data_IF_726995135711
#
_entry.id   IF_726995135711
#
_cell.length_a   1.000
_cell.length_b   1.000
_cell.length_c   1.000
_cell.angle_alpha   90.00
_cell.angle_beta   90.00
_cell.angle_gamma   90.00
#
_symmetry.space_group_name_H-M   'P 1'
#
loop_
_entity.id
_entity.type
_entity.pdbx_description
1 polymer ?
#
# COMPACT_ATOMS: atom_id res chain seq x y z
N UNK A 1 28.06 37.80 -29.17
CA UNK A 1 28.97 38.79 -27.95
C UNK A 1 28.40 39.86 -27.35
N UNK A 2 27.74 40.05 -26.31
CA UNK A 2 27.13 41.22 -25.73
C UNK A 2 28.78 42.08 -25.33
N UNK A 3 29.01 43.20 -25.84
CA UNK A 3 30.12 43.97 -25.16
C UNK A 3 31.25 43.49 -25.32
N UNK A 4 31.64 42.63 -26.07
CA UNK A 4 32.88 41.82 -25.98
C UNK A 4 34.60 42.67 -27.22
N UNK A 5 35.39 42.94 -26.41
CA UNK A 5 36.70 43.20 -26.80
C UNK A 5 37.56 42.31 -27.62
N UNK A 6 37.25 41.72 -28.57
CA UNK A 6 38.38 40.88 -29.44
C UNK A 6 39.80 41.55 -29.22
N UNK A 7 40.86 40.87 -28.60
CA UNK A 7 41.97 41.09 -28.42
C UNK A 7 42.40 40.50 -29.29
N UNK A 8 42.61 39.51 -29.53
CA UNK A 8 43.57 38.07 -30.52
C UNK A 8 42.63 37.29 -31.30
N UNK A 9 43.20 36.68 -32.40
CA UNK A 9 42.29 35.42 -32.67
C UNK A 9 43.14 34.81 -33.28
N UNK A 10 43.31 33.50 -33.63
CA UNK A 10 44.33 32.87 -34.51
C UNK A 10 43.26 31.27 -35.06
N UNK A 11 43.30 31.08 -36.05
CA UNK A 11 42.65 30.48 -37.03
C UNK A 11 43.53 28.76 -37.44
N UNK A 12 43.00 28.29 -37.84
CA UNK A 12 44.01 27.01 -38.89
C UNK A 12 43.21 27.47 -39.92
N UNK A 13 42.42 27.40 -40.55
CA UNK A 13 41.22 27.94 -41.76
C UNK A 13 41.51 29.14 -41.90
N UNK A 14 41.96 29.49 -43.31
CA UNK A 14 42.07 31.12 -43.81
C UNK A 14 41.01 32.07 -44.13
N UNK A 15 39.62 31.03 -43.88
CA UNK A 15 38.72 31.72 -44.54
C UNK A 15 37.83 32.58 -42.87
N UNK A 16 38.05 33.63 -42.59
CA UNK A 16 37.08 34.59 -41.83
C UNK A 16 36.91 35.54 -42.16
N UNK A 17 35.82 36.50 -41.78
CA UNK A 17 35.89 37.96 -41.92
C UNK A 17 35.59 38.24 -40.19
N UNK A 18 36.09 39.87 -40.10
CA UNK A 18 35.44 39.81 -38.81
C UNK A 18 34.71 41.53 -39.31
N UNK A 19 33.92 41.37 -38.57
CA UNK A 19 32.90 42.33 -38.41
C UNK A 19 32.73 43.02 -37.25
N UNK A 20 32.92 44.58 -36.75
CA UNK A 20 33.00 44.60 -35.18
C UNK A 20 33.44 43.37 -34.27
N UNK A 21 32.11 43.22 -33.39
CA UNK A 21 32.27 42.02 -32.14
C UNK A 21 31.63 40.96 -32.98
N UNK A 22 31.68 40.69 -33.96
CA UNK A 22 31.42 39.28 -34.70
C UNK A 22 32.45 38.65 -35.47
N UNK A 23 33.07 37.65 -35.34
CA UNK A 23 34.17 36.99 -36.12
C UNK A 23 33.03 35.78 -37.05
N UNK A 24 33.25 35.94 -38.43
CA UNK A 24 32.18 35.05 -39.18
C UNK A 24 33.52 34.14 -39.77
N UNK A 25 33.70 32.69 -39.74
CA UNK A 25 34.34 31.86 -40.20
C UNK A 25 33.58 30.96 -41.32
N UNK A 26 33.81 31.19 -42.58
CA UNK A 26 32.94 30.35 -44.03
C UNK A 26 33.57 31.62 -45.15
N UNK A 27 32.67 31.00 -46.08
CA UNK A 27 32.24 29.81 -46.58
C UNK A 27 33.15 28.77 -46.42
N UNK A 28 32.90 27.22 -46.05
CA UNK A 28 33.03 26.51 -45.62
C UNK A 28 32.98 25.53 -46.94
N UNK A 29 33.91 25.06 -47.57
CA UNK A 29 34.10 23.97 -48.52
C UNK A 29 33.45 22.72 -47.82
N UNK A 30 33.15 21.38 -48.89
CA UNK A 30 32.74 20.49 -48.15
C UNK A 30 33.43 19.53 -47.36
N UNK A 31 33.33 19.65 -46.07
CA UNK A 31 34.04 18.83 -45.31
C UNK A 31 33.34 17.53 -44.75
N UNK A 32 34.47 16.42 -44.74
CA UNK A 32 33.70 15.12 -44.29
C UNK A 32 33.35 15.43 -42.84
N UNK A 33 32.76 14.04 -42.66
CA UNK A 33 32.09 14.04 -41.20
C UNK A 33 33.14 14.21 -39.99
N UNK A 34 32.57 14.38 -38.73
CA UNK A 34 33.71 14.42 -37.45
C UNK A 34 34.66 15.59 -38.13
N UNK A 35 35.04 16.63 -39.05
CA UNK A 35 36.06 16.81 -39.32
C UNK A 35 35.98 17.93 -38.31
N UNK A 36 37.31 17.98 -37.63
CA UNK A 36 37.55 19.37 -36.87
C UNK A 36 38.59 20.49 -37.19
N UNK A 37 38.19 21.35 -36.80
CA UNK A 37 38.80 22.62 -36.93
C UNK A 37 39.36 23.42 -35.57
N UNK A 38 40.33 23.56 -35.32
CA UNK A 38 40.65 24.38 -34.17
C UNK A 38 40.85 25.68 -34.30
N UNK A 39 40.21 26.89 -33.82
CA UNK A 39 40.23 28.55 -33.39
C UNK A 39 40.38 28.58 -31.97
N UNK A 40 40.99 29.61 -31.67
CA UNK A 40 41.37 30.30 -30.49
C UNK A 40 41.33 31.66 -30.89
N UNK A 41 40.33 32.56 -30.01
CA UNK A 41 39.71 34.09 -30.14
C UNK A 41 40.07 34.39 -28.03
N UNK A 42 40.99 35.29 -28.09
CA UNK A 42 41.17 36.20 -26.84
C UNK A 42 40.68 37.38 -26.72
N UNK A 43 39.01 37.58 -25.79
CA UNK A 43 38.42 38.50 -26.00
C UNK A 43 38.23 39.02 -24.42
N UNK A 44 38.01 40.30 -23.87
CA UNK A 44 37.60 40.70 -23.00
C UNK A 44 36.21 40.99 -22.81
N UNK A 45 35.46 40.10 -21.97
CA UNK A 45 34.00 40.42 -21.63
C UNK A 45 34.27 40.60 -20.15
N UNK A 46 32.96 41.20 -19.63
CA UNK A 46 31.92 41.21 -17.75
C UNK A 46 31.10 40.38 -18.20
N UNK A 47 30.89 39.21 -18.90
CA UNK A 47 29.91 38.33 -18.94
C UNK A 47 30.41 36.91 -17.80
N UNK A 48 28.88 36.81 -17.30
CA UNK A 48 29.16 35.24 -16.62
C UNK A 48 29.27 34.38 -17.35
N UNK A 49 30.38 33.38 -17.38
CA UNK A 49 30.20 31.94 -17.95
C UNK A 49 30.01 30.77 -17.16
N UNK A 50 28.76 30.84 -16.77
CA UNK A 50 28.78 28.96 -16.15
C UNK A 50 28.65 27.79 -16.50
N UNK A 51 29.21 27.07 -16.45
CA UNK A 51 29.88 25.50 -17.32
C UNK A 51 28.97 24.30 -16.58
N UNK A 52 28.75 23.80 -16.49
CA UNK A 52 28.15 22.37 -16.20
C UNK A 52 29.06 21.38 -16.26
N UNK A 53 30.08 20.95 -15.22
CA UNK A 53 31.39 19.81 -15.47
C UNK A 53 30.76 18.55 -16.06
N UNK A 54 29.67 18.14 -14.67
CA UNK A 54 28.93 17.02 -14.55
C UNK A 54 27.41 16.86 -14.22
N UNK A 55 26.65 16.37 -14.70
CA UNK A 55 24.98 16.09 -14.82
C UNK A 55 25.03 14.59 -14.33
N UNK A 56 24.93 14.30 -13.13
CA UNK A 56 24.12 13.15 -13.21
C UNK A 56 22.79 13.27 -12.42
N UNK A 57 21.82 12.49 -13.39
CA UNK A 57 20.49 12.72 -13.92
C UNK A 57 19.95 11.54 -13.25
N UNK A 58 19.28 11.08 -12.11
CA UNK A 58 18.45 9.98 -12.36
C UNK A 58 16.80 10.39 -12.21
N UNK A 59 16.33 9.46 -12.69
CA UNK A 59 14.57 9.55 -12.99
C UNK A 59 14.14 8.25 -12.53
N UNK A 60 13.42 8.43 -11.64
CA UNK A 60 13.04 6.84 -11.00
C UNK A 60 11.27 6.98 -11.48
N UNK A 61 10.94 5.76 -11.94
CA UNK A 61 9.06 5.82 -12.00
C UNK A 61 8.70 4.80 -11.52
N UNK A 62 7.60 5.12 -10.67
CA UNK A 62 6.62 4.87 -10.02
C UNK A 62 5.68 4.68 -10.81
N UNK A 63 5.10 3.58 -10.91
CA UNK A 63 3.61 3.03 -11.31
C UNK A 63 2.42 3.97 -10.36
N UNK A 64 2.89 3.80 -9.05
CA UNK A 64 1.94 4.38 -8.23
C UNK A 64 1.05 6.04 -8.51
N UNK A 65 1.64 6.94 -9.64
CA UNK A 65 1.29 7.97 -10.40
C UNK A 65 2.67 9.52 -10.05
N UNK A 66 4.05 8.71 -9.44
CA UNK A 66 4.82 9.82 -9.56
C UNK A 66 6.16 9.20 -10.26
N UNK A 67 7.16 10.10 -10.93
CA UNK A 67 8.05 10.17 -11.46
C UNK A 67 9.22 11.41 -9.86
N UNK A 68 9.98 10.76 -9.70
CA UNK A 68 11.32 11.47 -8.81
C UNK A 68 12.23 11.53 -10.10
N UNK A 69 12.83 12.75 -10.45
CA UNK A 69 14.12 13.36 -10.95
C UNK A 69 15.09 13.94 -9.69
N UNK A 70 16.21 13.57 -9.68
CA UNK A 70 17.21 13.91 -8.98
C UNK A 70 18.28 14.30 -9.57
N UNK A 71 18.85 15.34 -10.06
CA UNK A 71 19.96 16.29 -10.64
C UNK A 71 21.27 16.60 -9.79
N UNK A 72 21.98 15.65 -9.64
CA UNK A 72 23.39 15.90 -9.08
C UNK A 72 24.30 16.57 -10.12
N UNK A 73 24.59 17.96 -9.73
CA UNK A 73 25.09 19.00 -10.29
C UNK A 73 26.73 19.77 -9.89
N UNK A 74 27.82 19.12 -11.15
CA UNK A 74 28.70 19.81 -10.68
C UNK A 74 29.21 21.50 -11.39
N UNK A 75 28.82 22.56 -10.96
CA UNK A 75 28.85 23.92 -11.66
C UNK A 75 30.14 24.58 -11.48
N UNK A 76 30.82 25.23 -12.28
CA UNK A 76 31.70 26.40 -12.34
C UNK A 76 31.83 27.95 -13.20
N UNK A 77 32.35 28.26 -12.33
CA UNK A 77 32.34 29.36 -13.50
C UNK A 77 33.83 29.71 -14.28
N UNK A 78 33.33 29.27 -15.30
CA UNK A 78 34.71 29.63 -16.55
C UNK A 78 35.21 30.23 -17.15
N UNK A 79 35.16 31.84 -16.57
CA UNK A 79 35.67 32.89 -16.44
C UNK A 79 36.79 33.16 -16.11
N UNK A 80 37.24 33.97 -16.24
CA UNK A 80 38.95 34.53 -16.06
C UNK A 80 38.82 34.42 -14.28
N UNK A 81 39.93 33.30 -14.32
CA UNK A 81 40.24 33.27 -12.76
C UNK A 81 40.43 34.25 -11.64
N UNK A 82 40.13 34.10 -10.69
CA UNK A 82 40.03 35.68 -9.50
C UNK A 82 41.57 35.48 -9.27
N UNK A 83 42.02 36.88 -9.32
CA UNK A 83 43.54 37.11 -8.69
C UNK A 83 44.12 37.24 -7.94
N UNK A 84 45.00 36.56 -6.38
CA UNK A 84 44.69 36.57 -5.23
C UNK A 84 44.01 36.22 -4.65
N UNK A 85 44.18 36.16 -3.29
CA UNK A 85 42.88 35.74 -1.92
C UNK A 85 41.55 36.68 -2.12
N UNK A 86 40.87 35.40 -1.67
CA UNK A 86 39.42 36.04 -1.82
C UNK A 86 39.03 37.04 -0.37
N UNK A 87 39.21 38.69 -0.41
CA UNK A 87 38.43 39.19 0.16
C UNK A 87 37.23 39.40 0.19
N UNK A 88 36.35 38.98 1.53
CA UNK A 88 35.17 39.76 1.59
C UNK A 88 35.04 40.66 2.29
N UNK A 89 35.91 41.48 2.15
CA UNK A 89 35.56 43.22 2.68
C UNK A 89 35.60 43.99 1.27
N UNK A 90 36.48 43.14 0.20
CA UNK A 90 36.38 44.42 -1.07
C UNK A 90 35.10 43.58 -1.97
N UNK A 91 34.85 42.45 -1.40
CA UNK A 91 33.39 41.78 -2.45
C UNK A 91 31.90 42.47 -2.03
N UNK A 92 32.02 42.69 -0.49
CA UNK A 92 30.69 43.84 0.07
C UNK A 92 31.00 45.08 -0.51
N UNK A 93 32.19 45.53 -0.25
CA UNK A 93 31.85 47.39 -0.69
C UNK A 93 32.70 48.01 -1.66
N UNK A 94 33.59 46.42 -2.44
CA UNK A 94 34.14 47.19 -3.47
C UNK A 94 33.36 46.88 -4.41
N UNK A 95 34.02 48.13 -5.52
CA UNK A 95 33.09 48.32 -6.70
C UNK A 95 33.43 48.12 -8.00
N UNK A 96 34.22 46.53 -8.06
CA UNK A 96 34.80 45.74 -8.34
C UNK A 96 34.20 44.25 -9.46
N UNK A 97 33.61 43.76 -8.56
CA UNK A 97 32.62 42.56 -8.72
C UNK A 97 31.43 42.13 -10.04
N UNK A 98 32.22 42.59 -11.17
CA UNK A 98 31.42 42.70 -12.00
C UNK A 98 31.14 41.06 -12.96
N UNK A 99 32.10 40.54 -12.50
CA UNK A 99 32.82 38.99 -12.96
C UNK A 99 31.49 38.43 -12.01
N UNK A 100 31.21 37.92 -10.65
CA UNK A 100 30.69 37.24 -9.81
C UNK A 100 29.08 36.28 -10.24
N UNK A 101 29.10 35.63 -9.90
CA UNK A 101 27.95 34.75 -10.12
C UNK A 101 26.76 34.76 -8.49
N UNK A 102 25.61 34.99 -8.47
CA UNK A 102 25.19 34.98 -6.79
C UNK A 102 24.18 34.12 -6.79
N UNK A 103 23.91 34.04 -8.20
CA UNK A 103 22.56 33.55 -8.45
C UNK A 103 22.31 32.93 -10.25
N UNK A 104 21.57 31.98 -10.22
CA UNK A 104 21.02 32.12 -11.17
C UNK A 104 19.56 30.74 -11.74
N UNK A 105 19.23 31.23 -12.91
CA UNK A 105 17.71 30.48 -12.96
C UNK A 105 17.99 29.47 -13.96
N UNK A 106 17.07 28.33 -13.17
CA UNK A 106 16.77 27.09 -13.48
C UNK A 106 15.43 27.19 -13.41
N UNK A 107 14.73 26.20 -15.27
CA UNK A 107 12.89 26.19 -15.36
C UNK A 107 13.31 24.69 -15.35
N UNK A 108 12.25 24.19 -14.36
CA UNK A 108 11.60 23.13 -14.28
C UNK A 108 10.39 22.47 -14.72
N UNK A 109 10.04 21.65 -15.25
CA UNK A 109 8.97 21.27 -15.92
C UNK A 109 7.55 21.37 -15.71
N UNK A 110 6.67 21.07 -15.79
CA UNK A 110 5.05 21.74 -15.55
C UNK A 110 5.01 21.02 -14.30
N UNK A 111 4.34 20.70 -13.44
CA UNK A 111 3.73 19.53 -13.09
C UNK A 111 4.63 19.47 -11.77
N UNK A 112 5.70 20.26 -11.41
CA UNK A 112 6.98 19.72 -10.65
C UNK A 112 6.46 19.91 -8.81
N UNK A 113 6.45 18.81 -8.08
CA UNK A 113 5.99 19.02 -6.94
C UNK A 113 7.67 18.59 -5.68
N UNK A 114 7.90 19.06 -4.36
CA UNK A 114 8.42 18.47 -3.49
C UNK A 114 9.81 18.93 -3.88
N UNK A 115 10.00 20.10 -4.22
CA UNK A 115 11.28 20.65 -4.81
C UNK A 115 12.15 20.68 -3.29
N UNK A 116 13.35 20.22 -3.72
CA UNK A 116 14.28 20.30 -2.86
C UNK A 116 15.94 20.84 -3.44
N UNK A 117 16.67 21.18 -2.85
CA UNK A 117 18.06 22.30 -3.25
C UNK A 117 18.67 21.84 -1.94
N UNK A 118 19.66 21.06 -2.47
CA UNK A 118 20.73 20.60 -0.97
C UNK A 118 21.99 20.59 -1.77
N UNK A 119 23.34 21.05 -0.63
CA UNK A 119 24.73 20.90 -1.07
C UNK A 119 25.50 19.65 -0.15
N UNK A 120 26.37 20.27 -0.37
CA UNK A 120 27.36 18.83 0.95
C UNK A 120 27.33 19.17 2.63
N UNK A 121 26.78 20.68 2.67
CA UNK A 121 26.54 20.58 4.24
C UNK A 121 24.89 20.49 4.30
N UNK A 122 24.23 20.63 3.43
CA UNK A 122 22.67 20.23 3.80
C UNK A 122 22.01 20.63 2.79
N UNK A 123 20.06 21.14 3.32
CA UNK A 123 19.30 21.92 2.40
C UNK A 123 19.65 23.85 2.63
N UNK A 124 19.67 23.92 1.50
CA UNK A 124 19.71 25.54 1.01
C UNK A 124 18.17 26.05 0.91
N UNK A 125 17.85 26.95 1.90
CA UNK A 125 16.49 27.78 2.03
C UNK A 125 16.63 28.95 1.18
N UNK A 126 17.91 29.96 0.22
CA UNK A 126 17.96 31.24 0.02
C UNK A 126 17.24 31.01 -1.56
N UNK A 127 16.82 30.01 -2.14
CA UNK A 127 16.22 30.03 -3.54
C UNK A 127 14.75 30.54 -3.77
N UNK A 128 14.65 31.31 -4.35
CA UNK A 128 12.98 31.29 -4.67
C UNK A 128 12.38 30.82 -5.81
N UNK A 129 11.03 30.42 -5.43
CA UNK A 129 9.99 29.83 -6.69
C UNK A 129 9.01 30.48 -6.85
N UNK A 130 9.26 30.51 -8.40
CA UNK A 130 8.12 31.26 -9.04
C UNK A 130 7.08 30.00 -9.74
N UNK A 131 5.94 30.08 -9.90
CA UNK A 131 5.09 29.07 -10.51
C UNK A 131 4.31 30.01 -11.50
N UNK A 132 4.90 29.18 -13.09
CA UNK A 132 4.19 30.22 -14.38
C UNK A 132 3.58 29.16 -14.93
N UNK A 133 2.74 29.28 -15.78
CA UNK A 133 1.92 28.72 -16.68
C UNK A 133 2.62 27.54 -17.07
N UNK A 134 3.96 27.56 -17.93
CA UNK A 134 4.39 26.96 -18.86
C UNK A 134 5.60 25.95 -17.80
N UNK A 135 5.74 26.05 -16.66
CA UNK A 135 6.51 25.54 -15.71
C UNK A 135 6.79 26.39 -14.25
N UNK A 136 8.07 25.73 -13.47
CA UNK A 136 8.24 26.46 -12.51
C UNK A 136 9.83 26.97 -12.30
N UNK A 137 9.97 28.42 -12.29
CA UNK A 137 11.20 28.93 -12.19
C UNK A 137 11.44 28.69 -11.03
N UNK A 138 13.17 28.43 -10.66
CA UNK A 138 13.62 28.51 -9.43
C UNK A 138 14.65 29.31 -9.49
N UNK A 139 15.40 30.16 -8.89
CA UNK A 139 16.07 31.07 -8.37
C UNK A 139 17.31 30.58 -7.36
N UNK A 140 18.15 30.07 -7.79
CA UNK A 140 19.25 29.11 -7.30
C UNK A 140 20.41 30.20 -7.00
N UNK A 141 20.07 30.68 -5.51
CA UNK A 141 21.48 31.08 -4.66
C UNK A 141 22.21 29.97 -3.75
N UNK A 142 23.60 30.27 -4.08
CA UNK A 142 24.27 29.08 -3.68
C UNK A 142 24.93 29.84 -2.14
N UNK A 143 25.49 29.07 -1.25
CA UNK A 143 25.59 29.60 0.24
C UNK A 143 27.25 30.69 -0.49
N UNK A 144 27.53 30.53 -1.54
CA UNK A 144 29.02 31.51 -1.72
C UNK A 144 28.74 31.77 -3.05
N UNK A 145 28.84 32.93 -3.00
CA UNK A 145 29.51 33.63 -4.89
C UNK A 145 30.09 32.70 -5.53
N UNK A 146 29.77 32.73 -6.77
CA UNK A 146 30.77 32.00 -7.64
C UNK A 146 32.04 33.25 -8.51
N UNK A 147 33.24 32.85 -8.09
CA UNK A 147 34.24 33.81 -9.03
C UNK A 147 34.68 32.96 -9.85
N UNK A 148 35.47 33.73 -10.80
CA UNK A 148 35.92 32.84 -11.87
C UNK A 148 36.97 31.72 -11.32
N UNK A 149 36.58 30.57 -12.15
CA UNK A 149 37.55 29.68 -11.43
C UNK A 149 37.11 28.72 -10.44
N UNK A 150 36.21 29.46 -9.86
CA UNK A 150 35.38 28.84 -8.54
C UNK A 150 33.83 27.78 -8.84
N UNK A 151 34.70 26.78 -8.27
CA UNK A 151 33.06 25.52 -8.59
C UNK A 151 32.16 24.97 -6.72
N UNK A 152 30.61 24.79 -7.26
CA UNK A 152 29.92 24.15 -6.41
C UNK A 152 29.33 22.90 -7.11
N UNK A 153 28.91 22.02 -5.81
CA UNK A 153 28.18 21.22 -6.06
C UNK A 153 26.66 21.01 -5.41
N UNK A 154 25.69 20.52 -6.33
CA UNK A 154 24.26 20.83 -5.29
C UNK A 154 23.72 19.69 -5.71
N UNK A 155 22.79 19.34 -5.52
CA UNK A 155 21.85 18.27 -5.84
C UNK A 155 20.36 18.64 -5.95
N UNK A 156 19.31 19.24 -7.03
CA UNK A 156 18.21 19.50 -7.34
C UNK A 156 17.51 18.35 -7.57
N UNK A 157 16.09 17.84 -6.82
CA UNK A 157 15.50 16.88 -6.94
C UNK A 157 13.62 17.42 -7.19
N UNK A 158 13.11 16.93 -8.02
CA UNK A 158 11.73 17.23 -7.55
C UNK A 158 10.65 16.03 -7.95
N UNK A 159 9.38 16.15 -8.11
CA UNK A 159 8.70 14.65 -8.41
C UNK A 159 7.76 15.22 -9.31
N UNK A 160 7.53 14.67 -10.56
CA UNK A 160 6.64 14.75 -11.55
C UNK A 160 5.44 14.11 -11.39
N UNK A 161 4.02 14.51 -11.70
CA UNK A 161 3.17 13.17 -11.77
C UNK A 161 2.53 12.73 -12.91
N UNK A 162 3.04 11.16 -12.95
CA UNK A 162 2.89 10.27 -14.30
C UNK A 162 1.95 10.71 -15.67
N UNK A 163 0.72 11.60 -14.64
CA UNK A 163 -0.36 11.58 -15.73
C UNK A 163 -0.01 12.57 -17.03
N UNK A 164 1.24 13.02 -17.07
CA UNK A 164 1.86 14.21 -17.99
C UNK A 164 2.60 13.24 -18.41
N UNK A 165 3.31 12.79 -18.64
CA UNK A 165 4.28 11.96 -18.73
C UNK A 165 4.71 10.48 -19.16
N UNK A 166 3.52 9.73 -18.46
CA UNK A 166 3.26 8.26 -19.06
C UNK A 166 2.25 7.84 -19.66
N UNK A 167 2.11 7.71 -20.98
CA UNK A 167 1.24 6.78 -21.37
C UNK A 167 0.79 5.69 -21.74
N UNK A 168 -0.58 5.10 -21.54
CA UNK A 168 -0.72 3.66 -21.35
C UNK A 168 -1.76 3.21 -22.46
N UNK A 169 -1.27 1.96 -23.42
CA UNK A 169 -2.35 1.42 -24.01
C UNK A 169 -2.20 0.09 -23.80
N UNK A 170 -3.23 -0.73 -23.48
CA UNK A 170 -3.29 -1.94 -22.36
C UNK A 170 -1.94 -2.18 -21.58
N UNK A 171 -1.24 -2.81 -21.89
CA UNK A 171 -0.46 -3.36 -21.28
C UNK A 171 0.87 -2.55 -21.48
N UNK A 172 1.08 -2.32 -22.73
CA UNK A 172 2.03 -1.41 -23.42
C UNK A 172 1.90 0.44 -22.73
N UNK A 173 3.47 0.32 -22.13
CA UNK A 173 3.63 2.25 -21.78
C UNK A 173 4.66 2.94 -22.35
N UNK A 174 4.54 4.18 -22.70
CA UNK A 174 5.73 4.82 -23.13
C UNK A 174 5.66 6.30 -22.10
N UNK A 175 7.23 6.40 -21.30
CA UNK A 175 7.20 6.96 -21.00
C UNK A 175 8.00 8.31 -21.73
N UNK A 176 7.57 9.38 -21.90
CA UNK A 176 7.87 11.00 -22.74
C UNK A 176 8.54 11.30 -21.81
N UNK A 177 9.47 12.11 -21.21
CA UNK A 177 10.79 12.84 -20.40
C UNK A 177 11.76 13.48 -21.07
N UNK A 178 12.04 14.31 -20.67
CA UNK A 178 13.41 15.53 -21.34
C UNK A 178 14.64 14.57 -20.58
N UNK A 179 15.89 14.24 -21.36
CA UNK A 179 16.71 13.71 -21.17
C UNK A 179 17.43 15.28 -20.45
N UNK A 180 17.46 15.94 -20.11
CA UNK A 180 18.16 16.76 -20.20
C UNK A 180 17.28 18.50 -19.99
N UNK A 181 17.17 19.17 -18.42
CA UNK A 181 16.41 20.16 -18.38
C UNK A 181 16.89 22.03 -18.44
N UNK A 182 16.59 22.81 -18.40
CA UNK A 182 17.39 23.88 -18.53
C UNK A 182 17.77 24.36 -16.91
N UNK A 183 19.25 24.20 -16.78
CA UNK A 183 19.67 24.29 -15.74
C UNK A 183 20.13 25.57 -15.58
N UNK A 184 20.40 26.33 -16.53
CA UNK A 184 21.04 27.80 -16.59
C UNK A 184 20.71 28.18 -18.11
N UNK A 185 20.69 29.55 -17.97
CA UNK A 185 20.65 30.61 -19.52
C UNK A 185 21.94 29.86 -20.50
N UNK A 186 21.77 30.06 -21.52
CA UNK A 186 23.30 29.51 -22.18
C UNK A 186 23.78 28.13 -21.62
N UNK A 187 23.38 27.27 -21.32
CA UNK A 187 23.64 26.27 -20.36
C UNK A 187 24.88 25.57 -21.48
N UNK A 188 25.55 25.12 -20.93
CA UNK A 188 26.82 24.48 -21.67
C UNK A 188 27.03 23.03 -20.27
N UNK A 189 26.77 21.86 -20.59
CA UNK A 189 27.04 20.83 -20.03
C UNK A 189 28.00 19.51 -20.44
N UNK A 190 29.30 20.05 -19.81
CA UNK A 190 30.58 19.07 -20.61
C UNK A 190 29.62 17.39 -20.70
N UNK A 191 29.52 16.74 -19.60
CA UNK A 191 29.47 15.58 -18.83
C UNK A 191 28.48 14.88 -18.98
N UNK A 192 27.11 14.99 -19.48
CA UNK A 192 25.92 13.93 -19.21
C UNK A 192 26.20 12.71 -18.43
N UNK A 193 25.12 12.10 -17.21
CA UNK A 193 24.91 10.33 -17.07
C UNK A 193 23.66 10.84 -16.53
N UNK A 194 22.80 9.80 -17.42
CA UNK A 194 21.61 9.58 -17.55
C UNK A 194 21.17 8.33 -17.13
N UNK A 195 20.49 8.32 -15.99
CA UNK A 195 19.69 7.15 -14.97
C UNK A 195 18.75 6.97 -15.24
N UNK A 196 18.26 6.26 -15.86
CA UNK A 196 16.41 5.91 -15.73
C UNK A 196 15.80 4.33 -15.38
N UNK A 197 15.49 4.62 -13.94
CA UNK A 197 15.25 3.27 -13.07
C UNK A 197 13.33 3.23 -13.31
N UNK A 198 13.24 2.00 -14.33
CA UNK A 198 11.97 1.81 -14.37
C UNK A 198 11.61 0.97 -13.13
N UNK A 199 10.25 0.68 -13.47
CA UNK A 199 9.79 -0.43 -12.39
C UNK A 199 9.89 -2.27 -12.25
N UNK A 200 9.97 -2.78 -11.18
CA UNK A 200 10.33 -4.05 -11.22
C UNK A 200 9.32 -4.91 -12.45
N UNK A 201 9.76 -6.00 -13.26
CA UNK A 201 9.28 -6.60 -13.90
C UNK A 201 8.52 -5.93 -15.14
N UNK A 202 9.50 -5.09 -16.00
CA UNK A 202 9.47 -4.36 -17.17
C UNK A 202 9.79 -5.37 -18.03
N UNK A 203 9.47 -5.37 -19.28
CA UNK A 203 9.81 -6.50 -20.53
C UNK A 203 9.78 -5.77 -21.62
N UNK A 204 10.20 -5.90 -23.02
CA UNK A 204 10.61 -5.50 -24.75
C UNK A 204 10.37 -3.89 -24.14
N UNK A 205 11.88 -3.52 -23.53
CA UNK A 205 12.34 -2.37 -23.35
C UNK A 205 13.12 -1.48 -25.32
N UNK A 206 12.18 -0.86 -25.69
CA UNK A 206 12.64 -0.13 -26.45
C UNK A 206 12.97 1.54 -25.81
N UNK A 207 13.78 1.86 -26.80
CA UNK A 207 14.47 3.79 -26.75
C UNK A 207 14.16 4.97 -27.87
N UNK A 208 13.45 5.53 -27.68
CA UNK A 208 13.31 6.56 -29.42
C UNK A 208 14.23 7.71 -28.76
N UNK A 209 15.44 7.95 -29.29
CA UNK A 209 16.41 9.20 -29.03
C UNK A 209 15.90 10.56 -30.01
N UNK A 210 15.43 11.28 -29.76
CA UNK A 210 16.20 12.61 -29.66
C UNK A 210 17.64 13.04 -30.54
N UNK A 211 18.33 12.45 -30.37
CA UNK A 211 20.00 12.90 -31.03
C UNK A 211 21.02 11.36 -30.22
N UNK A 212 21.88 11.56 -31.22
CA UNK A 212 22.73 10.21 -30.50
C UNK A 212 23.10 10.25 -29.48
N UNK A 213 22.43 8.78 -28.01
CA UNK A 213 22.81 9.06 -27.08
C UNK A 213 23.96 7.70 -27.11
N UNK A 214 25.27 7.91 -26.13
CA UNK A 214 25.52 6.69 -26.12
C UNK A 214 24.80 5.65 -24.63
N UNK A 215 24.61 4.40 -25.22
CA UNK A 215 24.04 3.47 -24.22
C UNK A 215 25.12 2.45 -23.51
N UNK A 216 25.12 2.66 -22.47
CA UNK A 216 26.08 1.75 -21.74
C UNK A 216 24.67 0.30 -20.92
N UNK A 217 25.67 -0.65 -20.48
CA UNK A 217 24.97 -2.16 -20.15
C UNK A 217 24.00 -2.22 -19.02
N UNK A 218 23.10 -1.59 -19.16
CA UNK A 218 21.65 -1.69 -18.10
C UNK A 218 22.06 -2.35 -17.19
N UNK A 219 21.93 -2.05 -15.51
CA UNK A 219 21.97 -2.66 -14.65
C UNK A 219 20.58 -2.66 -13.85
N UNK A 220 20.95 -3.40 -12.63
CA UNK A 220 19.65 -4.27 -11.97
C UNK A 220 19.75 -2.94 -10.94
N UNK A 221 18.71 -2.74 -10.18
CA UNK A 221 18.88 -1.86 -8.85
C UNK A 221 17.84 -2.31 -7.90
N UNK A 222 17.94 -3.60 -6.99
CA UNK A 222 17.08 -3.93 -5.86
C UNK A 222 16.64 -3.10 -5.21
N UNK A 223 15.61 -2.97 -4.71
CA UNK A 223 15.01 -2.05 -3.49
C UNK A 223 14.50 -3.31 -2.49
N UNK A 224 13.73 -2.51 -1.52
CA UNK A 224 13.01 -3.48 -0.13
C UNK A 224 12.52 -4.75 -0.65
N UNK A 225 11.78 -4.48 -1.28
CA UNK A 225 10.51 -5.83 -1.47
C UNK A 225 10.65 -6.51 -2.97
N UNK A 226 11.76 -5.99 -4.13
CA UNK A 226 11.84 -6.42 -5.15
C UNK A 226 12.14 -8.04 -5.18
N UNK A 227 12.34 -8.56 -6.24
CA UNK A 227 13.03 -9.77 -6.43
C UNK A 227 13.54 -10.11 -7.03
N UNK A 228 13.34 -9.37 -8.58
CA UNK A 228 14.36 -9.52 -9.67
C UNK A 228 15.02 -8.01 -9.75
N UNK A 229 14.58 -7.09 -9.13
CA UNK A 229 14.95 -5.34 -9.36
C UNK A 229 14.85 -5.00 -10.41
N UNK A 230 15.10 -3.63 -10.29
CA UNK A 230 14.01 -2.76 -11.39
C UNK A 230 15.12 -2.46 -12.67
N UNK A 231 15.00 -2.46 -13.51
CA UNK A 231 15.88 -1.99 -14.53
C UNK A 231 16.14 -1.26 -14.43
N UNK A 232 17.61 -0.48 -14.71
CA UNK A 232 18.47 0.56 -14.88
C UNK A 232 18.94 1.02 -16.04
N UNK A 233 18.48 1.54 -17.06
CA UNK A 233 18.98 2.29 -18.32
C UNK A 233 19.82 3.37 -17.82
N UNK A 234 21.12 3.32 -18.22
CA UNK A 234 22.47 3.84 -18.47
C UNK A 234 22.52 4.83 -19.73
N UNK A 235 22.28 5.50 -19.91
CA UNK A 235 23.05 6.76 -21.15
C UNK A 235 23.89 7.75 -21.04
N UNK A 236 24.90 7.69 -21.44
CA UNK A 236 25.84 9.10 -21.61
C UNK A 236 25.65 9.98 -23.09
N UNK A 237 26.04 11.06 -22.18
CA UNK A 237 26.10 12.35 -23.64
C UNK A 237 27.41 13.05 -23.38
N UNK A 238 27.85 13.60 -24.16
CA UNK A 238 29.35 14.40 -24.03
C UNK A 238 29.14 16.15 -24.68
N UNK A 239 29.23 17.50 -23.95
CA UNK A 239 29.53 18.26 -24.51
C UNK A 239 27.59 18.72 -25.26
N UNK A 240 26.74 18.63 -24.54
CA UNK A 240 25.37 19.24 -24.51
C UNK A 240 25.04 21.17 -24.00
N UNK A 241 24.60 21.49 -25.09
CA UNK A 241 23.72 22.23 -24.86
C UNK A 241 22.08 23.24 -25.00
N UNK A 242 21.50 24.38 -25.10
CA UNK A 242 19.98 24.29 -24.77
C UNK A 242 19.04 23.58 -26.02
N UNK A 243 19.49 23.26 -27.33
CA UNK A 243 19.36 22.54 -28.10
C UNK A 243 19.35 21.12 -28.08
N UNK A 244 19.39 20.27 -26.88
CA UNK A 244 19.47 18.94 -26.49
C UNK A 244 18.67 18.98 -25.54
N UNK A 245 18.03 20.01 -25.33
CA UNK A 245 16.64 20.20 -24.19
C UNK A 245 15.29 19.12 -25.02
N UNK A 246 15.62 17.84 -25.08
CA UNK A 246 14.58 17.14 -26.08
C UNK A 246 14.06 15.85 -25.37
N UNK A 247 12.83 16.08 -26.01
CA UNK A 247 12.09 14.34 -25.23
C UNK A 247 12.48 13.48 -25.21
N UNK A 248 12.85 12.54 -24.89
CA UNK A 248 13.73 10.59 -25.16
C UNK A 248 11.99 9.55 -24.79
N UNK A 249 11.60 8.73 -25.44
CA UNK A 249 10.54 8.25 -25.31
C UNK A 249 10.91 6.99 -24.90
N UNK A 250 10.33 6.15 -23.77
CA UNK A 250 11.05 5.04 -23.71
C UNK A 250 9.66 4.11 -23.31
N UNK A 251 9.70 3.13 -24.52
CA UNK A 251 8.44 2.36 -24.53
C UNK A 251 8.79 0.84 -23.89
N UNK A 252 7.83 0.21 -22.93
CA UNK A 252 7.95 -1.11 -22.12
C UNK A 252 6.81 -1.90 -22.51
N UNK A 253 6.85 -2.71 -22.04
CA UNK A 253 5.72 -3.88 -21.88
C UNK A 253 5.58 -4.10 -19.83
N UNK A 254 4.29 -3.68 -19.34
CA UNK A 254 4.26 -3.77 -17.72
C UNK A 254 3.03 -4.60 -17.21
N UNK A 255 2.58 -5.86 -16.64
CA UNK A 255 0.84 -6.14 -16.26
C UNK A 255 0.78 -5.24 -15.38
N UNK A 256 -0.17 -4.70 -14.88
CA UNK A 256 -0.44 -3.49 -13.65
C UNK A 256 -0.49 -4.42 -12.82
N UNK A 257 -0.84 -5.76 -12.74
CA UNK A 257 -1.24 -7.04 -11.90
C UNK A 257 0.24 -6.64 -10.65
N UNK A 258 1.63 -6.83 -11.51
CA UNK A 258 2.67 -7.07 -11.18
C UNK A 258 2.82 -6.08 -9.76
N UNK A 259 1.71 -4.63 -9.89
CA UNK A 259 1.85 -3.76 -8.84
C UNK A 259 1.54 -3.91 -7.82
N UNK A 260 1.06 -5.47 -7.29
CA UNK A 260 0.05 -5.80 -6.20
C UNK A 260 1.26 -6.63 -5.48
N UNK A 261 2.27 -6.57 -6.14
CA UNK A 261 3.01 -8.28 -5.69
C UNK A 261 3.44 -7.71 -4.44
N UNK A 262 4.26 -6.54 -4.25
CA UNK A 262 4.86 -6.00 -2.55
C UNK A 262 3.94 -6.62 -1.60
N UNK A 263 2.50 -5.80 -1.81
CA UNK A 263 1.16 -5.94 -0.64
C UNK A 263 0.90 -7.05 -0.56
N UNK A 264 0.98 -7.91 -1.87
CA UNK A 264 0.99 -9.43 -1.67
C UNK A 264 1.80 -10.13 -0.40
N UNK A 265 3.29 -9.84 -0.54
CA UNK A 265 4.36 -10.55 -0.09
C UNK A 265 4.07 -9.95 1.55
N UNK A 266 3.46 -8.56 1.95
CA UNK A 266 3.38 -7.85 3.23
C UNK A 266 2.39 -8.69 3.69
N UNK A 267 1.34 -8.98 3.02
CA UNK A 267 0.23 -9.86 3.58
C UNK A 267 0.39 -11.25 4.08
N UNK A 268 1.20 -11.64 3.21
CA UNK A 268 1.50 -12.99 3.23
C UNK A 268 2.41 -13.14 4.97
N UNK A 269 3.56 -12.35 4.77
CA UNK A 269 4.13 -12.19 6.23
C UNK A 269 3.56 -11.34 7.26
N UNK A 270 2.55 -10.66 7.31
CA UNK A 270 1.51 -10.33 8.37
C UNK A 270 0.70 -11.54 9.10
N UNK A 271 -0.01 -12.31 7.69
CA UNK A 271 -0.74 -13.04 7.92
C UNK A 271 0.59 -14.54 8.90
N UNK A 272 1.41 -14.67 8.23
CA UNK A 272 2.19 -15.89 9.10
C UNK A 272 2.18 -15.06 10.29
N UNK A 273 2.82 -14.28 11.16
CA UNK A 273 3.23 -13.31 12.08
C UNK A 273 1.74 -14.20 12.62
N UNK A 274 0.47 -13.25 12.04
CA UNK A 274 -0.60 -13.90 13.22
C UNK A 274 -1.31 -15.28 13.37
N UNK A 275 -0.86 -15.60 12.17
CA UNK A 275 -0.97 -17.59 12.36
C UNK A 275 0.09 -18.04 13.51
N UNK A 276 1.11 -17.92 13.35
CA UNK A 276 2.55 -18.04 14.59
C UNK A 276 1.34 -17.38 15.43
N UNK A 277 1.28 -16.12 16.15
CA UNK A 277 0.37 -16.01 17.48
C UNK A 277 -0.65 -16.87 18.07
N UNK A 278 -1.45 -17.17 16.79
CA UNK A 278 -2.61 -17.77 16.94
C UNK A 278 -2.19 -19.14 17.73
N UNK A 279 -1.48 -19.85 17.08
CA UNK A 279 -0.88 -21.36 17.54
C UNK A 279 -0.46 -21.34 18.78
N UNK A 280 0.51 -20.11 18.89
CA UNK A 280 1.85 -19.95 20.26
C UNK A 280 0.76 -19.90 21.23
N UNK A 281 -0.76 -19.24 21.28
CA UNK A 281 -1.81 -18.69 22.58
C UNK A 281 -2.70 -20.24 22.29
N UNK A 282 -3.02 -20.27 21.67
CA UNK A 282 -3.34 -21.83 21.09
C UNK A 282 -3.16 -23.51 21.72
N UNK A 283 -1.66 -23.37 21.57
CA UNK A 283 -0.44 -24.54 22.06
C UNK A 283 -0.38 -24.49 23.42
N UNK A 284 -1.06 -25.16 24.17
CA UNK A 284 -0.55 -25.47 26.03
C UNK A 284 0.53 -26.23 25.87
N UNK A 285 1.81 -25.25 25.72
CA UNK A 285 3.01 -25.99 26.10
C UNK A 285 3.58 -26.31 27.60
N UNK A 286 2.63 -26.57 28.36
CA UNK A 286 2.81 -26.66 29.52
C UNK A 286 3.07 -28.31 29.57
N UNK A 287 4.42 -28.37 30.39
CA UNK A 287 4.49 -29.94 30.62
C UNK A 287 4.08 -30.72 31.29
N UNK A 288 3.31 -29.84 32.70
CA UNK A 288 2.51 -29.89 34.01
C UNK A 288 1.31 -29.85 33.37
N UNK A 289 0.18 -31.03 33.03
CA UNK A 289 -1.14 -31.92 33.09
C UNK A 289 -1.52 -30.83 34.32
N UNK A 290 -2.43 -29.13 34.20
CA UNK A 290 -3.17 -29.23 34.84
C UNK A 290 -4.31 -29.93 35.35
N UNK A 291 -4.22 -31.03 35.94
CA UNK A 291 -5.37 -31.80 35.94
C UNK A 291 -6.61 -31.10 36.38
N UNK A 292 -6.54 -30.16 36.81
CA UNK A 292 -7.59 -29.67 37.34
C UNK A 292 -8.61 -28.69 36.11
N UNK A 293 -7.73 -28.02 35.15
CA UNK A 293 -8.18 -27.54 33.59
C UNK A 293 -8.62 -28.66 32.66
N UNK A 294 -8.07 -29.92 32.96
CA UNK A 294 -8.40 -31.24 32.21
C UNK A 294 -10.08 -31.57 32.72
N UNK A 295 -10.09 -31.53 34.09
CA UNK A 295 -11.35 -31.66 34.53
C UNK A 295 -12.53 -30.76 34.36
N UNK A 296 -12.06 -29.60 34.06
CA UNK A 296 -13.01 -28.08 33.97
C UNK A 296 -13.61 -28.09 32.43
N UNK A 297 -12.94 -28.43 31.72
CA UNK A 297 -12.52 -29.13 29.97
C UNK A 297 -13.87 -30.09 29.80
N UNK A 298 -13.72 -30.91 30.72
CA UNK A 298 -14.47 -32.43 30.48
C UNK A 298 -16.09 -31.68 31.08
N UNK A 299 -16.06 -31.04 32.46
CA UNK A 299 -17.41 -30.80 32.85
C UNK A 299 -17.86 -29.43 31.49
N UNK A 300 -17.30 -28.77 31.36
CA UNK A 300 -17.84 -27.69 30.41
C UNK A 300 -18.45 -28.69 28.99
N UNK A 301 -17.79 -29.40 28.51
CA UNK A 301 -18.08 -30.35 27.19
C UNK A 301 -19.04 -31.44 27.69
N UNK A 302 -19.25 -31.72 28.50
CA UNK A 302 -20.36 -32.67 29.19
C UNK A 302 -21.69 -31.59 29.34
N UNK A 303 -21.46 -30.27 29.70
CA UNK A 303 -22.51 -29.60 30.17
C UNK A 303 -23.08 -28.69 28.38
N UNK A 304 -22.26 -28.77 27.73
CA UNK A 304 -22.99 -28.08 26.34
C UNK A 304 -23.27 -29.02 25.83
N UNK A 305 -22.92 -30.49 26.14
CA UNK A 305 -24.03 -31.62 25.49
C UNK A 305 -25.21 -31.59 25.94
N UNK A 306 -25.45 -31.91 27.37
CA UNK A 306 -26.62 -31.54 28.15
C UNK A 306 -28.07 -30.15 27.79
N UNK A 307 -26.72 -29.34 27.31
CA UNK A 307 -27.74 -28.38 26.96
C UNK A 307 -28.60 -28.70 25.49
N UNK A 308 -27.30 -28.91 24.42
CA UNK A 308 -28.14 -29.62 23.20
C UNK A 308 -29.44 -30.54 23.53
N UNK A 309 -29.51 -31.79 24.46
CA UNK A 309 -30.20 -32.84 24.74
C UNK A 309 -31.92 -32.07 25.16
N UNK A 310 -31.13 -30.93 26.54
CA UNK A 310 -32.70 -30.38 26.83
C UNK A 310 -33.35 -29.40 25.72
N UNK A 311 -32.52 -28.38 24.77
CA UNK A 311 -33.02 -28.17 23.66
C UNK A 311 -33.65 -28.74 22.42
N UNK A 312 -33.95 -30.37 22.47
CA UNK A 312 -34.21 -31.47 21.78
C UNK A 312 -35.14 -32.14 22.33
N UNK A 313 -35.41 -31.78 23.50
CA UNK A 313 -36.40 -32.17 24.47
C UNK A 313 -37.28 -30.81 24.46
N UNK A 314 -37.36 -29.91 24.87
CA UNK A 314 -37.83 -28.94 24.24
C UNK A 314 -39.16 -28.68 23.26
N UNK A 315 -37.86 -29.53 21.92
CA UNK A 315 -38.37 -29.68 20.33
C UNK A 315 -39.76 -31.40 20.68
N UNK A 316 -39.74 -31.73 21.40
CA UNK A 316 -40.00 -33.19 21.40
C UNK A 316 -41.69 -32.53 22.35
N UNK A 317 -41.32 -31.98 23.65
CA UNK A 317 -42.40 -31.00 23.99
C UNK A 317 -43.71 -30.60 23.23
N UNK A 318 -42.95 -29.49 22.65
CA UNK A 318 -43.76 -28.92 21.20
C UNK A 318 -44.84 -29.76 20.28
N UNK A 319 -44.23 -30.90 19.94
CA UNK A 319 -44.53 -31.45 18.95
C UNK A 319 -45.73 -32.70 19.54
N UNK A 320 -45.21 -33.06 20.81
CA UNK A 320 -46.68 -33.59 21.51
C UNK A 320 -47.59 -32.60 21.91
N UNK A 321 -47.39 -31.72 22.13
CA UNK A 321 -48.90 -30.69 22.45
C UNK A 321 -49.11 -30.68 20.95
N UNK A 322 -48.75 -30.25 19.87
CA UNK A 322 -49.22 -30.50 18.37
C UNK A 322 -49.81 -31.92 18.20
N UNK A 323 -49.46 -32.35 18.41
CA UNK A 323 -49.99 -33.85 18.33
C UNK A 323 -51.02 -34.28 19.15
N UNK A 324 -51.42 -33.80 21.10
CA UNK A 324 -53.08 -33.40 20.95
C UNK A 324 -53.85 -32.56 20.65
N UNK A 325 -52.93 -31.24 19.86
CA UNK A 325 -54.20 -30.52 19.58
C UNK A 325 -54.54 -30.86 17.78
N UNK A 326 -53.99 -31.62 17.11
CA UNK A 326 -54.10 -32.51 16.18
C UNK A 326 -55.13 -33.33 16.06
N UNK A 327 -55.03 -34.55 17.27
CA UNK A 327 -55.58 -35.65 17.78
C UNK A 327 -57.42 -35.09 17.91
N UNK A 328 -57.40 -33.86 18.51
CA UNK A 328 -58.58 -33.14 19.21
C UNK A 328 -59.67 -32.64 17.93
N UNK A 329 -58.61 -32.75 17.09
CA UNK A 329 -59.39 -31.86 15.40
C UNK A 329 -59.72 -33.08 14.40
N UNK A 330 -58.90 -33.92 14.42
CA UNK A 330 -59.00 -35.16 13.19
C UNK A 330 -59.99 -36.45 14.51
N UNK A 331 -59.70 -36.87 15.55
CA UNK A 331 -60.58 -37.41 16.39
C UNK A 331 -59.39 -39.38 15.78
N UNK A 332 -58.71 -39.23 14.62
CA UNK A 332 -57.73 -40.22 14.29
C UNK A 332 -56.91 -40.94 15.04
N UNK A 333 -57.39 -42.12 15.46
CA UNK A 333 -56.27 -43.00 17.12
C UNK A 333 -55.40 -43.70 16.64
N UNK A 334 -55.68 -44.18 15.15
CA UNK A 334 -54.23 -45.04 14.94
C UNK A 334 -52.99 -43.98 14.29
N UNK A 335 -53.21 -42.69 13.82
CA UNK A 335 -51.98 -41.91 13.23
C UNK A 335 -51.99 -41.09 14.95
N UNK A 336 -53.08 -40.96 16.01
CA UNK A 336 -51.95 -40.25 16.83
C UNK A 336 -51.34 -41.60 17.87
N UNK A 337 -51.45 -42.66 18.09
CA UNK A 337 -50.61 -43.63 18.86
C UNK A 337 -49.76 -43.71 17.59
N UNK A 338 -49.60 -43.83 16.57
CA UNK A 338 -48.05 -44.05 15.94
C UNK A 338 -47.23 -42.87 16.20
N UNK A 339 -47.32 -41.49 16.00
CA UNK A 339 -46.94 -40.62 16.34
C UNK A 339 -46.25 -40.52 17.94
N UNK A 340 -47.72 -40.67 18.80
CA UNK A 340 -47.55 -40.52 20.27
C UNK A 340 -45.99 -41.11 20.39
N UNK A 341 -46.31 -42.87 20.30
CA UNK A 341 -45.31 -43.83 20.61
C UNK A 341 -43.77 -43.15 19.94
N UNK A 342 -43.86 -43.12 18.65
CA UNK A 342 -42.70 -42.02 17.94
C UNK A 342 -41.47 -41.66 18.43
N UNK A 343 -42.55 -40.20 19.38
CA UNK A 343 -41.86 -39.47 20.38
C UNK A 343 -41.93 -39.65 21.61
N UNK A 344 -42.81 -40.26 22.33
CA UNK A 344 -42.42 -40.96 23.61
C UNK A 344 -41.26 -41.77 23.25
N UNK A 345 -41.03 -42.60 22.72
CA UNK A 345 -39.30 -43.17 22.10
C UNK A 345 -38.69 -42.15 22.33
N UNK A 346 -38.10 -41.46 21.47
CA UNK A 346 -37.19 -40.45 21.19
C UNK A 346 -37.14 -39.47 22.92
N UNK A 347 -38.19 -39.33 23.47
CA UNK A 347 -38.01 -38.83 24.67
C UNK A 347 -37.44 -39.89 25.77
N UNK A 348 -37.83 -40.89 25.65
CA UNK A 348 -37.40 -41.81 26.75
C UNK A 348 -36.02 -42.49 26.62
N UNK A 349 -35.09 -42.47 24.99
CA UNK A 349 -33.74 -41.84 24.51
C UNK A 349 -32.81 -41.21 25.18
N UNK A 350 -33.64 -39.60 24.88
CA UNK A 350 -33.41 -38.93 25.61
C UNK A 350 -32.74 -38.81 27.34
N UNK A 351 -33.72 -39.20 27.97
CA UNK A 351 -33.81 -38.94 29.31
C UNK A 351 -33.13 -40.19 29.88
N UNK A 352 -32.42 -41.01 28.96
CA UNK A 352 -30.93 -42.20 29.16
C UNK A 352 -30.28 -41.69 28.87
N UNK A 353 -29.92 -40.96 27.91
CA UNK A 353 -29.00 -40.27 27.91
C UNK A 353 -28.35 -38.83 29.22
N UNK A 354 -29.29 -38.16 29.08
CA UNK A 354 -29.15 -37.19 30.49
C UNK A 354 -28.51 -38.21 31.44
N UNK A 355 -29.63 -39.58 31.98
CA UNK A 355 -28.81 -40.20 33.12
C UNK A 355 -27.38 -40.95 32.83
N UNK A 356 -27.30 -40.68 31.50
CA UNK A 356 -25.48 -41.37 31.08
C UNK A 356 -24.94 -40.12 32.45
N UNK A 357 -25.07 -39.26 31.43
CA UNK A 357 -24.04 -37.72 31.15
C UNK A 357 -23.84 -37.37 32.91
N UNK A 358 -25.41 -37.73 33.70
CA UNK A 358 -25.06 -37.45 35.10
C UNK A 358 -24.23 -38.36 35.94
N UNK A 359 -24.56 -39.45 35.42
CA UNK A 359 -23.33 -40.90 36.34
C UNK A 359 -21.98 -40.48 35.87
N UNK A 360 -22.01 -39.70 34.83
CA UNK A 360 -20.29 -39.42 34.29
C UNK A 360 -19.71 -38.45 35.13
N UNK A 361 -20.79 -37.39 35.37
CA UNK A 361 -20.46 -36.07 36.49
C UNK A 361 -20.25 -36.04 37.25
N UNK A 362 -21.45 -37.07 37.96
CA UNK A 362 -21.61 -37.14 39.59
C UNK A 362 -19.86 -37.22 40.16
N UNK A 363 -19.18 -37.94 39.84
CA UNK A 363 -17.79 -38.17 40.58
C UNK A 363 -17.21 -36.93 40.03
N UNK A 364 -17.32 -36.10 39.48
CA UNK A 364 -16.11 -35.09 39.17
C UNK A 364 -17.03 -33.59 39.46
N UNK A 365 -18.51 -33.56 39.53
CA UNK A 365 -18.88 -32.19 40.05
C UNK A 365 -20.15 -32.32 40.92
N UNK A 366 -19.70 -32.35 42.15
CA UNK A 366 -21.01 -32.84 43.01
C UNK A 366 -22.34 -31.90 43.03
N UNK A 367 -21.66 -30.62 43.14
CA UNK A 367 -23.06 -29.57 43.12
C UNK A 367 -23.77 -29.45 41.63
N UNK A 368 -22.98 -29.69 40.34
CA UNK A 368 -23.64 -29.61 39.80
C UNK A 368 -24.80 -30.75 39.16
N UNK A 369 -24.38 -31.91 39.91
CA UNK A 369 -25.56 -32.81 40.30
C UNK A 369 -26.34 -32.64 41.20
N UNK A 370 -26.90 -32.16 41.99
CA UNK A 370 -27.27 -31.58 42.71
C UNK A 370 -28.72 -30.93 41.66
N UNK A 371 -28.03 -29.92 40.76
CA UNK A 371 -29.08 -28.85 39.76
C UNK A 371 -29.22 -29.92 38.54
N UNK A 372 -28.95 -31.15 38.20
CA UNK A 372 -29.38 -32.02 37.40
C UNK A 372 -30.23 -32.78 37.87
N UNK A 373 -29.99 -33.44 39.09
CA UNK A 373 -31.59 -33.92 39.53
C UNK A 373 -32.56 -33.05 39.93
N UNK A 374 -32.77 -31.70 40.27
CA UNK A 374 -33.96 -30.83 40.05
C UNK A 374 -34.27 -30.39 38.63
N UNK A 375 -33.59 -30.23 37.63
CA UNK A 375 -33.38 -30.48 36.18
C UNK A 375 -34.52 -32.00 35.90
N UNK A 376 -33.74 -32.79 36.31
CA UNK A 376 -34.53 -34.48 35.51
C UNK A 376 -36.47 -34.63 36.50
N UNK A 377 -36.26 -33.93 38.09
CA UNK A 377 -37.34 -33.67 38.20
C UNK A 377 -38.39 -33.01 37.99
N UNK A 378 -38.10 -32.21 37.29
CA UNK A 378 -38.88 -30.83 36.48
C UNK A 378 -39.24 -31.05 35.22
N UNK A 379 -38.33 -32.20 34.98
CA UNK A 379 -38.80 -33.01 33.09
C UNK A 379 -39.86 -33.86 33.50
N UNK A 380 -39.71 -34.81 34.65
CA UNK A 380 -40.58 -35.67 34.47
C UNK A 380 -42.07 -34.98 35.52
N UNK A 381 -41.96 -33.81 36.01
CA UNK A 381 -43.33 -33.29 36.68
C UNK A 381 -43.98 -32.82 35.25
N UNK A 382 -43.34 -32.64 34.49
CA UNK A 382 -43.79 -31.71 32.77
C UNK A 382 -44.50 -32.86 32.16
N UNK A 383 -43.70 -34.13 31.67
CA UNK A 383 -44.25 -35.12 31.30
C UNK A 383 -45.35 -35.57 32.15
N UNK A 384 -45.37 -35.81 33.02
CA UNK A 384 -46.61 -35.67 33.80
C UNK A 384 -47.75 -35.58 33.99
N UNK A 385 -47.88 -33.77 33.30
CA UNK A 385 -48.79 -32.55 33.27
C UNK A 385 -49.14 -33.33 31.62
N UNK A 386 -48.25 -33.25 30.66
CA UNK A 386 -48.21 -33.42 29.48
C UNK A 386 -49.32 -35.21 29.21
N UNK A 387 -48.92 -36.01 29.87
CA UNK A 387 -49.78 -37.23 30.24
C UNK A 387 -51.27 -37.30 30.25
N UNK A 388 -51.37 -36.14 31.88
CA UNK A 388 -52.56 -35.55 32.40
C UNK A 388 -53.26 -34.99 31.12
N UNK A 389 -52.72 -34.35 30.12
CA UNK A 389 -52.73 -33.53 29.15
C UNK A 389 -53.91 -34.57 28.13
N UNK A 390 -53.40 -35.52 28.22
CA UNK A 390 -53.64 -36.76 26.86
C UNK A 390 -54.54 -37.62 27.26
N UNK A 391 -55.05 -38.06 28.85
CA UNK A 391 -55.95 -38.46 29.45
C UNK A 391 -57.46 -37.34 29.09
N UNK A 392 -57.08 -36.33 29.56
CA UNK A 392 -58.20 -35.30 29.56
C UNK A 392 -58.31 -35.08 28.05
N UNK A 393 -58.08 -35.44 27.05
CA UNK A 393 -58.15 -35.35 26.16
C UNK A 393 -58.81 -36.48 25.20
N UNK A 394 -58.79 -37.23 25.95
CA UNK A 394 -59.38 -39.05 25.57
C UNK A 394 -60.56 -38.79 26.15
N UNK A 395 -61.23 -38.13 27.50
CA UNK A 395 -62.01 -37.83 27.64
C UNK A 395 -62.62 -37.32 27.35
N UNK A 396 -62.60 -35.93 26.81
CA UNK A 396 -63.33 -35.24 26.18
C UNK A 396 -63.78 -36.09 24.55
N UNK A 397 -62.76 -36.90 24.00
CA UNK A 397 -63.22 -37.21 22.64
C UNK A 397 -64.34 -38.60 23.28
N UNK A 398 -64.33 -38.92 24.34
CA UNK A 398 -65.30 -39.63 24.55
C UNK A 398 -66.78 -39.84 25.07
N UNK A 399 -66.92 -38.63 25.13
CA UNK A 399 -68.38 -37.77 25.74
C UNK A 399 -68.45 -38.08 27.38
N UNK A 400 -66.66 -38.41 27.96
CA UNK A 400 -66.91 -38.20 29.13
C UNK A 400 -67.01 -36.84 29.98
N UNK A 401 -66.43 -35.71 29.51
CA UNK A 401 -66.10 -34.53 29.60
C UNK A 401 -67.05 -33.43 28.82
N UNK A 402 -67.25 -32.67 29.67
CA UNK A 402 -67.90 -30.88 28.36
C UNK A 402 -66.91 -30.18 28.13
N UNK A 403 -67.06 -29.68 27.11
CA UNK A 403 -66.31 -28.70 26.71
C UNK A 403 -65.87 -27.54 27.29
N UNK A 404 -66.45 -26.50 28.09
CA UNK A 404 -66.45 -25.61 29.04
C UNK A 404 -65.77 -25.99 30.12
N UNK A 405 -65.83 -27.61 30.68
CA UNK A 405 -64.82 -27.94 31.90
C UNK A 405 -63.42 -28.30 31.20
N UNK A 406 -63.46 -28.86 30.02
CA UNK A 406 -61.86 -28.90 29.19
C UNK A 406 -61.56 -27.77 29.56
N UNK A 407 -62.01 -26.93 28.56
CA UNK A 407 -61.18 -25.33 28.55
C UNK A 407 -60.48 -24.70 30.24
N UNK A 408 -61.61 -24.93 31.07
CA UNK A 408 -60.80 -24.58 32.26
C UNK A 408 -59.85 -25.16 32.85
N UNK A 409 -59.88 -26.75 32.19
CA UNK A 409 -58.59 -27.55 33.07
C UNK A 409 -57.74 -27.51 31.99
N UNK A 410 -57.76 -27.62 30.61
CA UNK A 410 -56.68 -26.66 29.42
C UNK A 410 -56.04 -25.54 30.06
N UNK A 411 -56.74 -24.60 30.09
CA UNK A 411 -56.12 -23.22 31.15
C UNK A 411 -55.33 -23.25 32.29
N UNK A 412 -55.73 -24.05 33.15
CA UNK A 412 -55.34 -24.64 34.70
C UNK A 412 -53.59 -24.74 34.08
N UNK A 413 -53.89 -26.45 33.42
CA UNK A 413 -52.41 -27.08 32.76
C UNK A 413 -51.54 -26.38 32.20
N UNK A 414 -51.87 -25.51 31.41
CA UNK A 414 -51.28 -24.39 30.32
C UNK A 414 -50.05 -23.36 31.03
N UNK A 415 -50.71 -22.88 32.40
CA UNK A 415 -50.09 -22.05 33.76
C UNK A 415 -48.97 -23.22 34.00
N UNK A 416 -49.20 -23.92 34.91
CA UNK A 416 -48.67 -24.75 34.61
C UNK A 416 -47.13 -25.63 34.42
N UNK A 417 -47.61 -25.63 32.98
CA UNK A 417 -46.51 -25.69 31.76
C UNK A 417 -45.71 -24.87 31.73
N UNK A 418 -46.13 -23.62 31.49
CA UNK A 418 -45.42 -22.58 31.28
C UNK A 418 -44.50 -22.42 32.97
N UNK A 419 -44.94 -22.41 33.78
CA UNK A 419 -43.80 -22.20 34.47
C UNK A 419 -43.04 -22.92 35.03
N UNK A 420 -42.90 -24.43 35.09
CA UNK A 420 -42.28 -25.48 34.59
C UNK A 420 -41.17 -25.23 33.71
N UNK A 421 -41.65 -25.23 32.66
CA UNK A 421 -40.12 -24.32 31.52
C UNK A 421 -39.87 -23.68 31.45
N UNK A 422 -40.37 -22.44 32.29
CA UNK A 422 -39.37 -20.86 32.81
C UNK A 422 -38.37 -21.74 33.94
N UNK A 423 -38.58 -22.13 35.01
CA UNK A 423 -37.85 -23.27 35.76
C UNK A 423 -36.57 -24.37 35.65
N UNK A 424 -37.42 -24.72 34.90
CA UNK A 424 -36.43 -25.38 33.62
C UNK A 424 -35.23 -24.39 33.21
N UNK A 425 -35.52 -23.79 31.62
CA UNK A 425 -34.90 -22.68 31.37
C UNK A 425 -34.00 -21.70 32.67
N UNK A 426 -34.44 -21.70 33.38
CA UNK A 426 -33.77 -20.85 34.48
C UNK A 426 -32.90 -22.13 35.39
N UNK A 427 -33.19 -22.93 35.31
CA UNK A 427 -31.96 -24.40 35.87
C UNK A 427 -30.99 -24.62 34.78
N UNK A 428 -30.96 -24.20 33.77
CA UNK A 428 -30.12 -24.63 32.43
C UNK A 428 -29.18 -23.35 32.39
N UNK A 429 -29.80 -22.26 32.50
CA UNK A 429 -28.92 -21.30 32.70
C UNK A 429 -27.49 -21.05 33.78
N UNK A 430 -28.10 -21.93 35.12
CA UNK A 430 -27.23 -21.60 36.58
C UNK A 430 -25.97 -22.68 36.15
N UNK A 431 -26.20 -23.82 35.33
CA UNK A 431 -25.53 -25.34 34.65
C UNK A 431 -24.37 -24.91 34.22
#
# INVERSE_FOLDING_TARGET
MPRTNIIHYQFQDKKFSKASNKIHIGPYEIKPPMAKSEFSVHFETVGIFLTVKKLDRTIELSQWGNIAVEDSIQIYHSGAKLKGPFSRFDFKFGHGTQSVVSHWNTHLPKGSKDIYYRDAIGNVSTSHITKKSTGIDLEIEPRFPLMGGWKTEYILGYNLPTKNYLFQKDNHFALRIKALDHIHVDQFVQELNLEIILPECVENIKIEYPYELERLPDSLKPTYLDTTGRVVIRLKKNNLIDLHIKDIIIHYDFVPMKMLREFFFTFIAFFMVMMTIIIYVRLDFSIHKDEYKEVQKKVQSMVSKLVQIYEKQNDIYEKLEQILKKYRLDKDSDEFNSEWKSKMKQYSENKAEINSIKTKLSPIWPEGTERMNQLISLDSNFMDLIQESNSITEKLINGKLNKSQYQSIESDLGIKKSSIIENIDSCIEKL
#
